data_IF_334759045721
#
_entry.id   IF_334759045721
#
_cell.length_a   1.000
_cell.length_b   1.000
_cell.length_c   1.000
_cell.angle_alpha   90.00
_cell.angle_beta   90.00
_cell.angle_gamma   90.00
#
_symmetry.space_group_name_H-M   'P 1'
#
loop_
_entity.id
_entity.type
_entity.pdbx_description
1 polymer ?
#
# COMPACT_ATOMS: atom_id res chain seq x y z
N UNK A 1 -22.60 -43.08 -38.98
CA UNK A 1 -23.39 -41.88 -39.20
C UNK A 1 -22.45 -40.48 -38.51
N UNK A 2 -21.55 -39.80 -39.56
CA UNK A 2 -21.32 -38.50 -38.66
C UNK A 2 -22.02 -37.94 -39.11
N UNK A 3 -22.54 -36.96 -38.08
CA UNK A 3 -22.94 -35.81 -37.45
C UNK A 3 -22.02 -34.62 -37.49
N UNK A 4 -21.86 -34.10 -38.99
CA UNK A 4 -21.01 -32.40 -39.41
C UNK A 4 -22.08 -31.80 -38.43
N UNK A 5 -21.17 -30.85 -37.53
CA UNK A 5 -22.51 -29.63 -36.67
C UNK A 5 -21.40 -28.65 -36.89
N UNK A 6 -22.11 -27.85 -38.11
CA UNK A 6 -21.72 -26.65 -38.61
C UNK A 6 -21.83 -25.55 -37.83
N UNK A 7 -21.05 -24.88 -36.18
CA UNK A 7 -21.23 -24.56 -35.80
C UNK A 7 -20.94 -22.51 -36.61
N UNK A 8 -22.32 -22.13 -37.03
CA UNK A 8 -22.29 -20.96 -37.98
C UNK A 8 -21.52 -19.50 -36.84
N UNK A 9 -20.56 -18.75 -36.86
CA UNK A 9 -20.51 -17.80 -36.10
C UNK A 9 -21.78 -16.55 -36.13
N UNK A 10 -21.91 -15.75 -35.52
CA UNK A 10 -22.79 -14.45 -35.39
C UNK A 10 -22.09 -13.66 -35.93
N UNK A 11 -22.14 -12.28 -37.50
CA UNK A 11 -22.00 -11.77 -37.64
C UNK A 11 -22.29 -10.17 -36.98
N UNK A 12 -21.15 -9.63 -35.91
CA UNK A 12 -21.94 -8.20 -35.47
C UNK A 12 -21.63 -7.32 -36.59
N UNK A 13 -23.29 -6.83 -36.92
CA UNK A 13 -22.77 -5.71 -37.43
C UNK A 13 -22.89 -4.30 -36.91
N UNK A 14 -21.81 -3.72 -37.48
CA UNK A 14 -20.93 -2.75 -36.47
C UNK A 14 -22.12 -1.22 -37.17
N UNK A 15 -23.14 -0.69 -36.89
CA UNK A 15 -23.84 0.23 -37.54
C UNK A 15 -22.93 1.57 -37.00
N UNK A 16 -21.99 2.09 -38.51
CA UNK A 16 -21.42 3.69 -38.46
C UNK A 16 -22.22 4.28 -38.32
N UNK A 17 -22.30 5.22 -37.53
CA UNK A 17 -23.10 6.79 -37.19
C UNK A 17 -22.10 7.61 -37.26
N UNK A 18 -22.30 7.93 -38.45
CA UNK A 18 -21.47 9.65 -38.73
C UNK A 18 -22.36 10.42 -38.04
N UNK A 19 -21.67 11.40 -37.33
CA UNK A 19 -22.40 12.20 -36.56
C UNK A 19 -21.35 13.49 -37.74
N UNK A 20 -22.76 14.43 -38.00
CA UNK A 20 -22.21 15.86 -39.23
C UNK A 20 -22.01 16.64 -38.13
N UNK A 21 -20.08 16.85 -37.85
CA UNK A 21 -19.94 18.27 -37.42
C UNK A 21 -20.39 19.34 -38.47
N UNK A 22 -21.58 20.18 -37.72
CA UNK A 22 -21.26 21.64 -37.73
C UNK A 22 -22.47 21.89 -37.11
N UNK A 23 -22.30 22.31 -35.54
CA UNK A 23 -22.92 23.05 -34.75
C UNK A 23 -21.84 23.24 -33.17
N UNK A 24 -20.57 23.18 -33.16
CA UNK A 24 -19.92 23.24 -31.71
C UNK A 24 -19.20 24.47 -31.61
N UNK A 25 -19.55 25.46 -32.39
CA UNK A 25 -18.48 26.40 -32.06
C UNK A 25 -19.40 27.75 -30.92
N UNK A 26 -20.55 27.40 -30.98
CA UNK A 26 -21.58 28.75 -30.07
C UNK A 26 -21.24 28.56 -28.73
N UNK A 27 -21.30 27.09 -28.83
CA UNK A 27 -21.70 26.61 -26.59
C UNK A 27 -21.03 26.85 -26.25
N UNK A 28 -19.79 26.71 -26.04
CA UNK A 28 -18.31 27.01 -25.72
C UNK A 28 -18.11 28.19 -25.07
N UNK A 29 -18.68 29.78 -25.43
CA UNK A 29 -18.53 31.12 -24.55
C UNK A 29 -18.94 31.13 -23.35
N UNK A 30 -20.53 30.84 -23.24
CA UNK A 30 -21.34 31.16 -22.28
C UNK A 30 -21.10 30.07 -21.29
N UNK A 31 -20.28 28.83 -20.82
CA UNK A 31 -19.99 28.48 -19.82
C UNK A 31 -18.74 28.74 -19.44
N UNK A 32 -17.88 29.46 -19.87
CA UNK A 32 -16.55 30.20 -19.28
C UNK A 32 -16.76 31.42 -18.68
N UNK A 33 -17.87 32.18 -18.05
CA UNK A 33 -18.19 33.44 -17.69
C UNK A 33 -18.88 32.78 -16.39
N UNK A 34 -19.65 31.39 -16.47
CA UNK A 34 -20.19 30.81 -14.78
C UNK A 34 -19.14 30.57 -13.90
N UNK A 35 -18.24 29.60 -14.20
CA UNK A 35 -17.02 30.06 -13.51
C UNK A 35 -16.08 30.20 -13.06
N UNK A 36 -16.31 31.89 -13.22
CA UNK A 36 -15.11 32.56 -12.83
C UNK A 36 -15.79 33.83 -11.75
N UNK A 37 -17.23 33.39 -11.19
CA UNK A 37 -17.59 34.40 -10.24
C UNK A 37 -17.74 33.38 -9.27
N UNK A 38 -17.42 32.05 -8.98
CA UNK A 38 -17.27 31.35 -7.98
C UNK A 38 -15.95 31.40 -6.80
N UNK A 39 -15.00 31.86 -7.49
CA UNK A 39 -13.28 31.90 -7.00
C UNK A 39 -13.13 33.03 -6.07
N UNK A 40 -14.01 33.96 -6.24
CA UNK A 40 -13.48 35.60 -5.68
C UNK A 40 -14.55 35.69 -4.05
N UNK A 41 -14.95 34.34 -3.57
CA UNK A 41 -15.83 34.66 -2.39
C UNK A 41 -15.06 33.88 -1.53
N UNK A 42 -14.57 33.46 -1.12
CA UNK A 42 -13.46 32.36 -0.38
C UNK A 42 -11.72 32.33 -0.36
N UNK A 43 -12.03 34.11 -0.34
CA UNK A 43 -10.46 34.56 0.12
C UNK A 43 -10.67 35.41 1.05
N UNK A 44 -11.32 35.45 1.85
CA UNK A 44 -11.69 36.34 3.34
C UNK A 44 -12.30 35.99 4.11
N UNK A 45 -11.42 35.11 5.14
CA UNK A 45 -11.98 34.45 6.52
C UNK A 45 -10.35 33.95 7.40
N UNK A 46 -9.30 34.28 6.70
CA UNK A 46 -8.69 34.12 7.93
C UNK A 46 -7.48 35.59 7.93
N UNK A 47 -7.80 35.65 9.01
CA UNK A 47 -7.17 37.24 10.01
C UNK A 47 -6.75 36.61 11.27
N UNK A 48 -5.88 36.52 11.58
CA UNK A 48 -5.54 36.77 13.19
C UNK A 48 -5.50 35.80 13.72
N UNK A 49 -4.92 34.64 14.08
CA UNK A 49 -4.02 33.81 15.14
C UNK A 49 -2.24 34.47 15.63
N UNK A 50 -2.44 35.18 16.44
CA UNK A 50 -1.07 35.75 17.12
C UNK A 50 -0.95 34.75 18.16
N UNK A 51 -0.23 33.69 17.98
CA UNK A 51 0.37 32.53 18.86
C UNK A 51 1.52 33.21 19.59
N UNK A 52 1.14 33.75 20.84
CA UNK A 52 2.53 34.43 21.71
C UNK A 52 3.32 33.07 22.61
N UNK A 53 4.38 32.33 21.60
CA UNK A 53 4.93 31.41 22.79
C UNK A 53 6.13 31.75 23.48
N UNK A 54 5.95 32.71 24.63
CA UNK A 54 6.62 32.46 25.37
C UNK A 54 8.20 31.91 25.73
N UNK A 55 9.34 32.43 26.18
CA UNK A 55 10.29 31.13 26.11
C UNK A 55 10.04 30.44 27.67
N UNK A 56 10.51 29.12 27.38
CA UNK A 56 10.70 28.51 28.65
C UNK A 56 11.80 27.83 28.62
N UNK A 57 13.03 28.25 28.80
CA UNK A 57 14.18 27.93 29.31
C UNK A 57 14.75 27.34 30.69
N UNK A 58 14.01 26.41 30.91
CA UNK A 58 14.77 25.70 32.12
C UNK A 58 16.15 24.64 31.87
N UNK A 59 17.10 24.98 32.29
CA UNK A 59 17.86 24.11 32.42
C UNK A 59 17.79 22.94 33.17
N UNK A 60 18.22 21.67 33.18
CA UNK A 60 18.23 20.11 34.28
C UNK A 60 19.97 20.00 33.78
N UNK A 61 20.48 20.45 33.84
CA UNK A 61 21.74 19.71 35.05
C UNK A 61 21.42 18.37 35.43
N UNK A 62 21.71 17.60 35.19
CA UNK A 62 22.08 16.00 36.66
C UNK A 62 23.07 15.42 36.09
N UNK A 63 24.03 15.30 36.43
CA UNK A 63 25.23 14.79 36.35
C UNK A 63 24.91 13.26 36.88
N UNK A 64 25.08 12.43 36.45
CA UNK A 64 25.31 10.68 37.63
C UNK A 64 26.26 9.91 36.63
N UNK A 65 27.57 9.76 37.52
CA UNK A 65 28.71 9.05 37.09
C UNK A 65 28.21 7.29 37.35
N UNK A 66 29.59 6.88 37.71
CA UNK A 66 28.48 5.43 37.81
C UNK A 66 28.43 4.22 36.93
N UNK A 67 29.24 2.89 36.85
CA UNK A 67 30.18 2.58 36.91
C UNK A 67 30.51 1.48 36.21
N UNK A 68 31.42 0.37 36.15
CA UNK A 68 32.14 -0.85 36.53
C UNK A 68 31.26 -2.18 34.91
N UNK A 69 32.75 -2.52 34.70
CA UNK A 69 32.91 -3.78 34.48
C UNK A 69 31.74 -4.57 34.10
N UNK A 70 32.22 -5.05 32.73
CA UNK A 70 33.16 -6.74 32.74
C UNK A 70 32.98 -6.78 31.49
N UNK A 71 34.03 -7.43 31.12
CA UNK A 71 34.70 -8.57 29.97
C UNK A 71 33.75 -9.77 29.68
N UNK A 72 33.57 -10.00 28.96
CA UNK A 72 33.27 -11.52 28.57
C UNK A 72 32.96 -11.82 27.10
N UNK A 73 33.81 -12.53 26.13
CA UNK A 73 33.96 -12.78 24.84
C UNK A 73 33.65 -14.24 25.07
N UNK A 74 32.40 -14.09 24.56
CA UNK A 74 32.22 -15.67 23.93
C UNK A 74 31.50 -15.58 22.61
N UNK A 75 32.73 -16.36 21.48
CA UNK A 75 32.41 -16.93 20.46
C UNK A 75 31.29 -18.24 20.70
N UNK A 76 30.13 -18.06 19.80
CA UNK A 76 29.51 -18.76 20.03
C UNK A 76 29.27 -19.54 18.44
N UNK A 77 30.13 -20.39 17.98
CA UNK A 77 30.03 -21.41 16.89
C UNK A 77 28.72 -22.57 17.12
N UNK A 78 27.48 -21.95 16.50
CA UNK A 78 26.66 -22.59 16.28
C UNK A 78 26.15 -23.25 14.72
N UNK A 79 26.71 -24.26 14.84
CA UNK A 79 26.23 -25.14 13.41
C UNK A 79 25.21 -25.82 13.95
N UNK A 80 24.03 -25.49 13.60
CA UNK A 80 23.29 -26.24 13.61
C UNK A 80 22.82 -26.75 12.27
N UNK A 81 22.71 -27.72 11.81
CA UNK A 81 21.82 -29.08 10.50
C UNK A 81 20.57 -29.12 11.20
N UNK A 82 20.15 -29.23 10.77
CA UNK A 82 18.32 -29.60 10.50
C UNK A 82 17.47 -29.97 9.34
N UNK A 83 18.30 -31.41 8.92
CA UNK A 83 17.51 -31.98 8.33
C UNK A 83 16.39 -32.54 8.34
N UNK A 84 15.22 -33.34 7.63
CA UNK A 84 13.95 -33.93 8.02
C UNK A 84 12.73 -33.24 7.83
N UNK A 85 12.20 -33.49 6.48
CA UNK A 85 12.00 -34.66 5.96
C UNK A 85 10.52 -34.67 6.36
N UNK A 86 9.33 -34.71 5.81
CA UNK A 86 7.82 -35.08 5.77
C UNK A 86 7.37 -35.22 4.57
N UNK A 87 7.14 -36.24 3.71
CA UNK A 87 6.26 -36.41 2.94
C UNK A 87 4.79 -36.74 3.61
N UNK A 88 3.70 -36.57 3.00
CA UNK A 88 2.41 -37.05 3.57
C UNK A 88 1.32 -36.77 2.44
N UNK A 89 1.35 -37.37 1.94
CA UNK A 89 -0.03 -38.19 1.00
C UNK A 89 -1.15 -38.13 2.18
N UNK A 90 -1.92 -38.13 1.49
CA UNK A 90 -3.72 -38.15 2.35
C UNK A 90 -4.25 -37.30 1.90
N UNK A 91 -5.36 -37.88 0.68
CA UNK A 91 -6.82 -38.21 0.54
C UNK A 91 -7.52 -36.86 -0.47
N UNK A 92 -7.98 -37.38 -1.30
CA UNK A 92 -8.79 -38.09 -1.91
C UNK A 92 -10.39 -38.18 -1.39
N UNK A 93 -11.62 -37.77 -2.35
CA UNK A 93 -12.76 -37.79 -1.59
C UNK A 93 -13.02 -36.37 -1.44
N UNK A 94 -14.69 -35.99 -1.89
CA UNK A 94 -15.98 -36.27 -2.73
C UNK A 94 -16.70 -34.86 -3.09
N UNK A 95 -16.73 -34.72 -4.44
CA UNK A 95 -17.70 -35.05 -5.23
C UNK A 95 -19.51 -35.18 -4.19
N UNK A 96 -20.32 -34.39 -4.18
CA UNK A 96 -21.48 -34.34 -3.92
C UNK A 96 -21.96 -32.78 -4.14
N UNK A 97 -22.39 -33.08 -5.40
CA UNK A 97 -24.29 -32.17 -5.65
C UNK A 97 -24.76 -31.73 -4.67
N UNK A 98 -25.36 -30.17 -4.54
CA UNK A 98 -26.18 -30.16 -3.72
C UNK A 98 -27.13 -28.70 -4.30
N UNK A 99 -27.93 -28.69 -5.41
CA UNK A 99 -28.79 -27.69 -5.90
C UNK A 99 -29.49 -27.26 -4.78
N UNK A 100 -29.91 -25.88 -4.30
CA UNK A 100 -31.12 -25.66 -3.99
C UNK A 100 -31.19 -24.07 -4.01
N UNK A 101 -31.83 -23.37 -4.87
CA UNK A 101 -32.91 -22.64 -5.10
C UNK A 101 -33.08 -21.59 -3.62
N UNK A 102 -32.84 -19.81 -3.75
CA UNK A 102 -33.48 -19.08 -3.16
C UNK A 102 -34.99 -19.56 -3.04
N UNK A 103 -35.58 -19.08 -1.72
CA UNK A 103 -35.49 -17.78 -1.42
C UNK A 103 -35.86 -17.02 0.48
N UNK A 104 -35.29 -15.60 0.04
CA UNK A 104 -36.21 -14.91 1.06
C UNK A 104 -36.07 -14.64 2.23
N UNK A 105 -35.64 -13.84 3.34
CA UNK A 105 -36.16 -13.03 4.62
C UNK A 105 -36.84 -13.99 5.88
N UNK A 106 -36.60 -13.81 6.79
CA UNK A 106 -36.97 -13.30 7.73
C UNK A 106 -35.58 -13.03 9.10
N UNK A 107 -35.66 -11.82 9.93
CA UNK A 107 -35.68 -11.13 10.90
C UNK A 107 -35.88 -12.32 12.48
N UNK A 108 -34.69 -12.93 12.88
CA UNK A 108 -34.46 -13.72 13.95
C UNK A 108 -33.98 -13.36 15.02
N UNK A 109 -34.25 -13.42 16.27
CA UNK A 109 -34.22 -13.03 17.37
C UNK A 109 -32.22 -13.39 17.88
N UNK A 110 -31.83 -12.10 18.67
CA UNK A 110 -30.49 -12.74 19.57
C UNK A 110 -30.62 -13.77 19.92
N UNK A 111 -29.80 -14.66 19.55
CA UNK A 111 -29.04 -16.23 20.26
C UNK A 111 -27.55 -15.87 21.27
N UNK A 112 -27.73 -15.21 22.72
CA UNK A 112 -26.42 -15.29 23.09
C UNK A 112 -25.94 -17.00 22.90
N UNK A 113 -24.83 -16.76 22.51
CA UNK A 113 -24.18 -17.86 22.80
C UNK A 113 -23.28 -17.25 24.04
N UNK A 114 -23.31 -18.98 24.23
CA UNK A 114 -22.87 -18.96 26.05
C UNK A 114 -21.09 -18.73 25.72
N UNK A 115 -20.60 -17.71 26.34
CA UNK A 115 -19.08 -17.68 27.13
C UNK A 115 -18.11 -19.18 26.89
N UNK A 116 -17.21 -19.10 25.99
CA UNK A 116 -15.90 -20.04 26.05
C UNK A 116 -15.63 -20.25 27.05
N UNK A 117 -15.34 -21.18 27.62
CA UNK A 117 -14.86 -21.53 28.57
C UNK A 117 -13.49 -21.32 28.49
N UNK A 118 -12.74 -20.57 29.53
CA UNK A 118 -11.32 -20.15 30.09
C UNK A 118 -10.69 -21.44 30.34
N UNK A 119 -10.02 -21.84 28.88
CA UNK A 119 -8.77 -23.14 28.47
C UNK A 119 -7.94 -22.17 29.98
N UNK A 120 -6.78 -22.72 30.93
CA UNK A 120 -6.00 -22.44 30.86
C UNK A 120 -4.94 -21.54 30.82
N UNK A 121 -4.45 -20.57 30.20
CA UNK A 121 -3.69 -20.45 29.69
C UNK A 121 -1.89 -20.82 30.12
N UNK A 122 -1.53 -21.48 29.45
CA UNK A 122 -0.09 -22.20 29.20
C UNK A 122 0.62 -20.94 29.65
N UNK A 123 1.69 -20.45 30.31
CA UNK A 123 2.56 -19.54 31.08
C UNK A 123 3.03 -19.15 29.82
N UNK A 124 3.04 -17.62 29.77
CA UNK A 124 3.54 -17.13 28.74
C UNK A 124 5.08 -16.91 28.51
N UNK A 125 6.06 -17.81 27.40
CA UNK A 125 7.64 -17.13 27.72
C UNK A 125 8.04 -15.54 27.83
N UNK A 126 8.88 -16.09 28.81
CA UNK A 126 9.11 -14.66 29.37
C UNK A 126 9.85 -13.65 27.90
N UNK A 127 9.40 -12.93 27.63
CA UNK A 127 9.86 -11.95 26.60
C UNK A 127 11.56 -11.23 27.49
N UNK A 128 12.55 -12.03 26.68
CA UNK A 128 14.18 -11.42 27.50
C UNK A 128 13.74 -9.81 26.97
N UNK A 129 14.18 -9.05 27.75
CA UNK A 129 14.91 -7.48 27.66
C UNK A 129 15.75 -7.67 26.80
N UNK A 130 15.28 -7.48 25.36
CA UNK A 130 16.75 -7.34 24.71
C UNK A 130 17.34 -5.36 25.26
N UNK A 131 18.61 -6.07 25.68
CA UNK A 131 19.10 -4.12 25.97
C UNK A 131 18.98 -3.93 24.57
N UNK A 132 18.97 -2.24 24.45
CA UNK A 132 18.77 -1.17 23.51
C UNK A 132 20.24 -1.29 23.69
N UNK A 133 20.95 -1.31 22.10
CA UNK A 133 22.13 -0.95 22.09
C UNK A 133 22.51 0.67 22.42
N UNK A 134 23.29 0.81 22.75
CA UNK A 134 23.55 2.48 23.24
C UNK A 134 24.08 2.70 21.71
N UNK A 135 22.61 3.53 21.65
CA UNK A 135 22.92 4.60 20.17
C UNK A 135 23.97 5.60 20.35
N UNK A 136 24.89 5.75 19.77
CA UNK A 136 26.13 6.34 19.50
C UNK A 136 25.87 7.85 19.39
N UNK A 137 25.94 8.64 20.33
CA UNK A 137 26.35 10.62 20.21
C UNK A 137 27.42 10.32 19.26
N UNK A 138 27.08 10.15 18.01
CA UNK A 138 28.26 10.65 16.78
C UNK A 138 27.55 12.22 16.17
N UNK A 139 28.44 13.07 16.67
CA UNK A 139 28.34 14.41 16.18
C UNK A 139 26.99 14.59 15.25
N UNK A 140 26.00 15.82 16.07
CA UNK A 140 25.11 16.33 14.75
C UNK A 140 25.77 17.28 14.01
N UNK A 141 26.06 16.76 13.00
CA UNK A 141 26.15 17.57 11.69
C UNK A 141 25.17 17.67 11.05
N UNK A 142 24.66 19.29 11.06
CA UNK A 142 23.57 19.78 10.46
C UNK A 142 22.97 19.50 9.03
N UNK A 143 22.48 18.37 9.47
CA UNK A 143 22.06 17.49 8.20
C UNK A 143 20.74 18.49 7.42
N UNK A 144 20.45 19.87 7.34
CA UNK A 144 20.01 20.80 6.59
C UNK A 144 18.88 20.57 5.49
N UNK A 145 19.56 19.24 5.26
CA UNK A 145 18.94 18.84 3.94
C UNK A 145 18.44 17.28 4.34
N UNK A 146 17.90 16.98 5.15
CA UNK A 146 17.29 15.36 5.20
C UNK A 146 16.14 14.77 4.51
N UNK A 147 15.86 15.59 3.08
CA UNK A 147 14.59 15.45 2.14
C UNK A 147 14.83 14.47 1.62
N UNK A 148 13.75 13.72 0.73
CA UNK A 148 13.86 12.84 -0.55
C UNK A 148 14.70 13.76 -1.33
N UNK A 149 16.14 12.69 -2.59
CA UNK A 149 16.05 13.18 -3.21
C UNK A 149 15.38 13.15 -4.36
N UNK A 150 15.04 14.16 -5.51
CA UNK A 150 14.21 14.30 -6.32
C UNK A 150 12.86 15.65 -5.93
N UNK A 151 12.18 15.34 -4.94
CA UNK A 151 10.78 16.30 -4.16
C UNK A 151 12.19 17.73 -3.78
N UNK A 152 11.03 18.54 -4.44
CA UNK A 152 11.18 20.25 -4.42
C UNK A 152 10.79 20.27 -2.42
N UNK A 153 11.64 21.20 -1.88
CA UNK A 153 11.30 21.52 -0.16
C UNK A 153 9.94 21.82 -0.01
N UNK A 154 9.09 22.57 -0.86
CA UNK A 154 7.40 22.54 -0.07
C UNK A 154 6.78 20.96 -0.24
N UNK A 155 7.34 19.81 -1.04
CA UNK A 155 6.57 19.17 -1.91
C UNK A 155 7.28 17.83 -0.28
N UNK A 156 8.69 18.24 0.31
CA UNK A 156 9.48 17.37 1.70
C UNK A 156 8.43 18.00 2.88
N UNK A 157 8.47 19.09 3.01
CA UNK A 157 7.30 20.20 4.33
C UNK A 157 6.40 19.43 4.40
N UNK A 158 5.45 19.43 3.01
CA UNK A 158 4.21 18.29 3.27
C UNK A 158 3.78 17.18 3.59
N UNK A 159 4.89 16.47 2.67
CA UNK A 159 5.36 14.96 3.28
C UNK A 159 5.53 15.10 5.02
N UNK A 160 6.65 15.42 5.89
CA UNK A 160 6.51 15.42 6.75
C UNK A 160 5.88 16.64 7.92
N UNK A 161 4.87 17.05 7.36
CA UNK A 161 3.87 17.60 8.04
C UNK A 161 2.57 16.89 8.35
N UNK A 162 2.34 16.02 6.95
CA UNK A 162 1.43 15.40 6.77
C UNK A 162 1.05 14.06 7.89
N UNK A 163 -0.19 14.19 8.34
CA UNK A 163 -0.32 13.30 9.14
C UNK A 163 -0.88 11.64 8.79
N UNK A 164 -0.33 10.70 9.67
CA UNK A 164 -0.26 9.38 8.73
C UNK A 164 -1.64 8.80 8.36
N UNK A 165 -2.69 9.51 8.88
CA UNK A 165 -4.15 9.85 8.29
C UNK A 165 -4.27 10.08 6.84
N UNK A 166 -3.69 11.20 6.63
CA UNK A 166 -3.55 12.10 5.14
C UNK A 166 -2.58 11.24 3.98
N UNK A 167 -1.51 10.85 4.75
CA UNK A 167 -0.61 10.19 3.82
C UNK A 167 -1.16 8.58 3.53
N UNK A 168 -2.37 7.97 4.34
CA UNK A 168 -3.01 6.68 3.91
C UNK A 168 -3.97 7.46 2.68
N UNK A 169 -4.68 8.22 2.93
CA UNK A 169 -5.62 8.87 2.09
C UNK A 169 -4.92 9.18 0.34
N UNK A 170 -4.04 9.91 0.60
CA UNK A 170 -3.10 10.11 -0.75
C UNK A 170 -3.18 8.76 -1.32
N UNK A 171 -2.25 7.53 -0.38
CA UNK A 171 -1.99 6.84 -1.17
C UNK A 171 -2.77 6.00 -1.87
N UNK A 172 -4.18 5.65 -0.55
CA UNK A 172 -5.64 5.07 -1.22
C UNK A 172 -6.09 5.90 -2.84
N UNK A 173 -6.19 7.07 -3.23
CA UNK A 173 -6.54 8.08 -4.15
C UNK A 173 -5.53 6.79 -5.63
N UNK A 174 -3.99 6.82 -5.18
CA UNK A 174 -3.16 6.48 -6.19
C UNK A 174 -3.39 4.55 -5.84
N UNK A 175 -4.24 4.48 -5.21
CA UNK A 175 -4.30 2.79 -5.36
C UNK A 175 -3.43 1.83 -4.78
N UNK A 176 -2.25 2.75 -3.94
CA UNK A 176 -1.32 2.14 -3.39
C UNK A 176 -2.11 1.24 -1.82
N UNK A 177 -0.05 0.29 -1.60
CA UNK A 177 -0.39 -0.04 -0.19
C UNK A 177 -0.51 0.62 1.20
N UNK A 178 -1.53 0.77 1.98
CA UNK A 178 -1.46 1.17 3.18
C UNK A 178 -1.32 1.29 4.77
N UNK A 179 -0.57 0.18 4.98
CA UNK A 179 0.07 -0.68 5.46
C UNK A 179 1.90 0.19 5.87
N UNK A 180 1.92 0.08 6.86
CA UNK A 180 3.08 0.59 7.69
C UNK A 180 2.98 1.70 8.53
N UNK A 181 4.25 2.22 9.19
CA UNK A 181 4.31 3.46 9.87
C UNK A 181 4.33 4.88 9.11
N UNK A 182 4.59 5.91 10.03
CA UNK A 182 4.77 7.45 8.92
C UNK A 182 5.85 7.25 8.30
N UNK A 183 6.75 7.31 8.42
CA UNK A 183 7.81 6.88 7.87
C UNK A 183 7.70 6.32 6.98
N UNK A 184 7.78 4.72 6.57
CA UNK A 184 7.41 4.45 5.66
C UNK A 184 6.75 4.69 3.99
N UNK A 185 5.38 5.32 5.07
CA UNK A 185 4.25 5.67 4.09
C UNK A 185 4.90 6.64 3.69
N UNK A 186 5.86 8.10 4.20
CA UNK A 186 6.30 8.88 3.02
C UNK A 186 7.57 8.77 2.27
N UNK A 187 8.35 7.63 2.55
CA UNK A 187 9.22 7.03 1.79
C UNK A 187 8.43 6.56 0.33
N UNK A 188 7.10 5.42 0.65
CA UNK A 188 6.37 5.19 -0.47
C UNK A 188 5.75 6.32 -1.24
N UNK A 189 5.17 7.84 -0.98
CA UNK A 189 4.91 8.66 -1.84
C UNK A 189 5.69 8.99 -2.42
N UNK A 190 7.21 9.47 -1.95
CA UNK A 190 8.21 10.19 -2.51
C UNK A 190 9.23 9.39 -3.60
N UNK A 191 8.92 7.81 -4.13
CA UNK A 191 9.10 6.75 -4.28
C UNK A 191 8.12 7.24 -6.03
N UNK A 192 6.72 7.32 -5.04
CA UNK A 192 6.07 7.32 -6.17
C UNK A 192 5.86 8.27 -7.22
N UNK A 193 6.03 8.99 -6.08
CA UNK A 193 6.34 10.90 -7.33
C UNK A 193 7.58 11.01 -8.11
N UNK A 194 8.59 10.41 -7.67
CA UNK A 194 9.78 10.83 -8.58
C UNK A 194 9.72 9.39 -9.64
N UNK A 195 9.09 8.05 -8.86
CA UNK A 195 9.44 6.97 -10.10
C UNK A 195 7.97 6.67 -10.64
N UNK A 196 6.83 7.06 -10.28
CA UNK A 196 5.51 6.70 -10.66
C UNK A 196 5.18 5.71 -9.46
N UNK A 197 3.96 5.62 -9.60
CA UNK A 197 3.24 4.52 -9.05
C UNK A 197 3.38 3.01 -8.90
N UNK A 198 2.94 2.01 -8.49
CA UNK A 198 2.98 0.26 -8.96
C UNK A 198 1.83 0.47 -9.44
N UNK A 199 2.35 -0.23 -10.81
CA UNK A 199 0.82 -0.89 -11.49
C UNK A 199 0.27 -1.92 -10.86
N UNK A 200 -1.07 -2.55 -11.43
CA UNK A 200 -1.52 -3.75 -10.96
C UNK A 200 -0.78 -4.66 -12.26
N UNK A 201 -0.84 -5.84 -11.52
CA UNK A 201 -0.54 -7.00 -12.23
C UNK A 201 -1.11 -7.28 -13.54
N UNK A 202 -0.72 -6.65 -14.85
CA UNK A 202 -1.47 -7.85 -16.04
C UNK A 202 -1.49 -9.14 -15.71
N UNK A 203 -1.22 -9.59 -15.04
CA UNK A 203 -1.84 -11.14 -15.33
C UNK A 203 -2.83 -11.72 -14.45
N UNK A 204 -2.71 -11.12 -12.98
CA UNK A 204 -3.72 -11.58 -12.16
C UNK A 204 -5.18 -10.10 -12.14
N UNK A 205 -4.48 -8.73 -12.41
CA UNK A 205 -5.23 -7.55 -12.41
C UNK A 205 -5.54 -7.30 -10.78
N UNK A 206 -5.35 -7.85 -9.89
CA UNK A 206 -5.50 -7.55 -8.18
C UNK A 206 -4.47 -7.38 -7.54
N UNK A 207 -3.16 -7.86 -7.89
CA UNK A 207 -1.92 -8.04 -7.30
C UNK A 207 -1.20 -6.58 -7.71
N UNK A 208 -0.01 -6.08 -7.01
CA UNK A 208 0.36 -4.88 -7.27
C UNK A 208 2.08 -5.86 -7.37
N UNK A 209 2.45 -4.67 -8.28
CA UNK A 209 3.96 -5.05 -8.60
C UNK A 209 5.05 -4.58 -7.39
N UNK A 210 5.95 -5.29 -6.66
CA UNK A 210 7.09 -4.76 -6.12
C UNK A 210 8.06 -5.16 -6.28
N UNK A 211 9.08 -4.23 -6.32
CA UNK A 211 10.41 -4.31 -6.25
C UNK A 211 11.01 -6.16 -5.80
N UNK A 212 11.89 -6.61 -6.56
CA UNK A 212 11.83 -7.63 -6.05
C UNK A 212 13.01 -7.74 -4.76
N UNK A 213 12.55 -8.71 -4.01
CA UNK A 213 13.87 -8.62 -2.84
C UNK A 213 14.87 -9.33 -3.25
N UNK A 214 15.09 -9.81 -4.37
CA UNK A 214 16.35 -10.62 -4.92
C UNK A 214 17.71 -9.66 -5.16
N UNK A 215 18.55 -9.65 -4.88
CA UNK A 215 19.45 -8.67 -4.89
C UNK A 215 20.23 -8.46 -6.40
N UNK A 216 20.08 -10.06 -7.23
CA UNK A 216 20.48 -10.08 -8.59
C UNK A 216 19.16 -9.09 -9.92
N UNK A 217 18.21 -8.63 -8.71
CA UNK A 217 16.61 -8.79 -10.00
C UNK A 217 16.54 -7.05 -9.16
N UNK A 218 17.04 -6.40 -8.29
CA UNK A 218 16.31 -4.94 -7.96
C UNK A 218 15.80 -4.00 -8.71
N UNK A 219 15.70 -3.99 -10.16
CA UNK A 219 15.29 -3.47 -11.04
C UNK A 219 14.02 -4.08 -11.72
N UNK A 220 13.60 -5.55 -11.24
CA UNK A 220 12.32 -6.68 -11.74
C UNK A 220 11.70 -6.01 -10.77
N UNK A 221 9.93 -5.97 -11.61
CA UNK A 221 9.27 -5.61 -11.07
C UNK A 221 8.17 -6.70 -10.27
N UNK A 222 8.16 -7.45 -9.42
CA UNK A 222 7.35 -9.04 -9.48
C UNK A 222 5.94 -8.88 -8.43
N UNK A 223 5.17 -9.51 -8.78
CA UNK A 223 3.64 -9.65 -8.43
C UNK A 223 4.10 -10.56 -7.19
N UNK A 224 3.45 -10.54 -5.73
CA UNK A 224 3.72 -11.54 -5.00
C UNK A 224 2.21 -12.55 -5.16
N UNK A 225 1.57 -11.87 -5.63
CA UNK A 225 -0.09 -12.64 -5.32
C UNK A 225 -0.84 -11.72 -4.95
N UNK A 226 -2.18 -12.25 -4.70
CA UNK A 226 -3.45 -10.96 -4.05
C UNK A 226 -3.95 -12.42 -3.07
N UNK A 227 -4.67 -12.43 -2.49
CA UNK A 227 -6.02 -12.64 -1.60
C UNK A 227 -7.26 -12.39 -2.05
N UNK A 228 -7.93 -13.46 -1.92
CA UNK A 228 -9.20 -13.47 -2.87
C UNK A 228 -10.32 -12.82 -1.80
N UNK A 229 -11.33 -12.67 -2.49
CA UNK A 229 -12.66 -12.70 -1.65
C UNK A 229 -13.02 -13.86 -0.42
N UNK A 230 -12.29 -15.25 -0.55
CA UNK A 230 -12.58 -16.36 0.85
C UNK A 230 -10.93 -16.20 1.70
N UNK A 231 -10.54 -15.17 1.03
CA UNK A 231 -9.44 -14.82 1.99
C UNK A 231 -8.12 -15.94 1.72
N UNK A 232 -8.19 -16.53 0.99
CA UNK A 232 -7.09 -17.67 0.39
C UNK A 232 -6.19 -16.79 -0.18
N UNK A 233 -4.54 -16.91 0.02
CA UNK A 233 -3.60 -16.34 -0.79
C UNK A 233 -3.38 -16.72 -1.79
N UNK A 234 -3.70 -16.19 -3.64
CA UNK A 234 -3.27 -17.14 -4.65
C UNK A 234 -1.73 -16.62 -5.18
N UNK A 235 -0.88 -17.17 -4.94
CA UNK A 235 0.82 -16.73 -5.84
C UNK A 235 0.44 -16.57 -7.47
N UNK A 236 1.17 -15.32 -7.43
CA UNK A 236 0.65 -14.98 -9.02
C UNK A 236 2.21 -15.56 -9.61
N UNK A 237 3.19 -14.69 -9.25
CA UNK A 237 4.61 -15.13 -9.95
C UNK A 237 4.93 -14.75 -11.03
N UNK A 238 4.40 -13.30 -11.44
CA UNK A 238 4.59 -12.80 -12.16
C UNK A 238 5.28 -11.70 -12.31
N UNK A 239 6.64 -11.51 -13.00
CA UNK A 239 7.52 -10.09 -13.11
C UNK A 239 7.94 -9.86 -14.35
N UNK A 240 8.14 -8.20 -14.27
CA UNK A 240 8.61 -8.14 -15.19
C UNK A 240 9.72 -8.44 -15.87
N UNK A 241 10.09 -8.43 -17.28
CA UNK A 241 11.24 -9.49 -18.61
C UNK A 241 11.38 -11.34 -17.87
N UNK A 242 9.89 -11.70 -17.73
CA UNK A 242 9.81 -13.12 -17.56
C UNK A 242 9.50 -13.77 -18.96
N UNK A 243 10.44 -15.05 -19.53
CA UNK A 243 9.80 -15.49 -20.59
C UNK A 243 8.53 -15.65 -20.80
N UNK A 244 8.30 -15.27 -22.37
CA UNK A 244 7.18 -15.48 -22.49
C UNK A 244 5.68 -14.46 -22.17
N UNK A 245 6.43 -13.46 -21.64
CA UNK A 245 5.55 -12.23 -21.38
C UNK A 245 6.39 -10.88 -21.98
N UNK A 246 7.17 -11.06 -22.97
CA UNK A 246 7.29 -10.01 -23.54
C UNK A 246 6.52 -8.79 -24.09
N UNK A 247 5.52 -8.96 -24.47
CA UNK A 247 4.36 -8.45 -24.95
C UNK A 247 3.64 -7.33 -24.12
N UNK A 248 3.84 -7.59 -22.18
CA UNK A 248 3.44 -6.72 -21.52
C UNK A 248 4.27 -6.39 -20.78
N UNK A 249 4.39 -4.52 -21.29
CA UNK A 249 5.16 -3.67 -21.08
C UNK A 249 4.26 -2.94 -19.50
N UNK A 250 5.39 -3.50 -18.57
CA UNK A 250 4.86 -2.67 -17.25
C UNK A 250 5.08 -1.24 -17.67
N UNK A 251 3.67 -0.68 -17.50
CA UNK A 251 3.76 1.28 -17.24
C UNK A 251 3.61 1.59 -16.25
N UNK A 252 4.16 1.98 -15.44
CA UNK A 252 4.23 2.63 -13.92
C UNK A 252 3.36 4.03 -14.21
N UNK A 253 1.61 4.12 -13.56
CA UNK A 253 1.09 5.35 -13.86
C UNK A 253 1.75 6.46 -13.38
N UNK A 254 1.62 7.44 -13.62
CA UNK A 254 1.66 8.91 -12.72
C UNK A 254 1.28 9.25 -11.25
N UNK A 255 1.68 9.78 -10.73
CA UNK A 255 1.23 9.86 -9.33
C UNK A 255 -0.08 10.88 -9.74
N UNK A 256 -1.14 10.49 -8.82
CA UNK A 256 -2.60 11.35 -9.14
C UNK A 256 -2.39 12.40 -8.55
N UNK A 257 -1.63 13.50 -8.28
CA UNK A 257 -2.22 14.93 -7.40
C UNK A 257 -3.62 14.97 -6.97
N UNK A 258 -4.13 14.96 -5.41
CA UNK A 258 -5.22 15.66 -5.15
C UNK A 258 -5.81 16.99 -5.61
N UNK A 259 -7.19 17.17 -5.44
CA UNK A 259 -7.77 18.23 -5.65
C UNK A 259 -7.10 19.79 -4.95
N UNK A 260 -7.03 19.24 -3.65
CA UNK A 260 -6.34 20.14 -2.21
C UNK A 260 -5.22 20.23 -2.18
N UNK A 261 -4.31 19.11 -3.23
CA UNK A 261 -3.05 19.04 -3.25
C UNK A 261 -1.68 19.66 -4.06
N UNK A 262 -1.18 20.22 -3.70
CA UNK A 262 0.58 20.79 -4.33
C UNK A 262 1.08 19.36 -4.84
N UNK A 263 0.65 18.67 -3.99
CA UNK A 263 1.49 17.30 -4.23
C UNK A 263 0.72 16.19 -5.09
#
# INVERSE_FOLDING_TARGET
MSNDEEVRAPESTTTATTATASDAATVHVELKEAAKAVVDAEAKAEEDVEDDDEDDEEDDDDEDEDDDDDDDESEFEGESDFGSGSDSDADDLSDADDDDDEPRQKRGAAKRRAAPVRAKAAPAPKRQKVAAKPVSEDEEEDDEDAGYPGLTKEQNDLLFSSTAVKLKEMLKRNEQVLTGNKSELQDRIALCINEGCYPKCPKCGTGRLRPSKVKARKDVLECPGHVDDEGKFNACGFWDGKPGHEDLKVIRPEWIKGPDSVL
#
